data_IF_245619448804
#
_entry.id   IF_245619448804
#
_cell.length_a   1.000
_cell.length_b   1.000
_cell.length_c   1.000
_cell.angle_alpha   90.00
_cell.angle_beta   90.00
_cell.angle_gamma   90.00
#
_symmetry.space_group_name_H-M   'P 1'
#
loop_
_entity.id
_entity.type
_entity.pdbx_description
1 polymer ?
#
# COMPACT_ATOMS: atom_id res chain seq x y z
N UNK A 1 -46.15 -27.10 1.00
CA UNK A 1 -47.10 -26.23 -0.16
C UNK A 1 -45.65 -25.28 -1.02
N UNK A 2 -45.49 -25.55 -2.37
CA UNK A 2 -44.89 -24.64 -3.24
C UNK A 2 -43.89 -23.94 -3.05
N UNK A 3 -42.77 -24.11 -3.56
CA UNK A 3 -41.77 -23.26 -3.98
C UNK A 3 -41.96 -23.44 -5.69
N UNK A 4 -42.71 -22.52 -6.27
CA UNK A 4 -42.95 -21.47 -7.48
C UNK A 4 -42.33 -20.54 -7.51
N UNK A 5 -41.53 -20.45 -8.48
CA UNK A 5 -40.88 -18.79 -9.28
C UNK A 5 -39.19 -19.19 -8.78
N UNK A 6 -38.59 -20.13 -9.06
CA UNK A 6 -36.97 -19.21 -9.78
C UNK A 6 -37.32 -18.29 -10.76
N UNK A 7 -36.31 -17.57 -10.60
CA UNK A 7 -34.78 -17.62 -10.69
C UNK A 7 -33.91 -16.95 -9.85
N UNK A 8 -32.52 -18.01 -9.76
CA UNK A 8 -31.29 -17.67 -9.35
C UNK A 8 -31.21 -16.29 -10.58
N UNK A 9 -30.94 -15.40 -10.19
CA UNK A 9 -31.13 -14.24 -10.97
C UNK A 9 -29.46 -14.49 -10.87
N UNK A 10 -28.53 -14.99 -11.89
CA UNK A 10 -27.01 -14.91 -12.41
C UNK A 10 -26.99 -13.45 -13.35
N UNK A 11 -27.99 -12.72 -12.89
CA UNK A 11 -27.54 -11.34 -12.80
C UNK A 11 -26.92 -10.38 -11.98
N UNK A 12 -25.12 -10.06 -11.64
CA UNK A 12 -24.80 -9.78 -10.79
C UNK A 12 -25.38 -9.05 -9.76
N UNK A 13 -25.22 -9.08 -8.51
CA UNK A 13 -26.07 -8.26 -7.66
C UNK A 13 -25.38 -6.64 -8.00
N UNK A 14 -26.34 -6.02 -8.37
CA UNK A 14 -26.37 -4.36 -8.57
C UNK A 14 -25.17 -4.07 -7.58
N UNK A 15 -24.03 -3.61 -7.49
CA UNK A 15 -23.31 -2.55 -6.84
C UNK A 15 -23.52 -1.36 -6.60
N UNK A 16 -22.84 -1.25 -5.26
CA UNK A 16 -23.13 0.31 -5.12
C UNK A 16 -22.59 1.50 -6.30
N UNK A 17 -21.73 1.14 -7.49
CA UNK A 17 -21.23 1.69 -8.50
C UNK A 17 -22.09 1.95 -9.63
N UNK A 18 -22.92 0.96 -9.44
CA UNK A 18 -24.07 0.80 -10.67
C UNK A 18 -25.61 1.55 -10.02
N UNK A 19 -25.10 1.43 -8.34
CA UNK A 19 -26.79 2.69 -7.91
C UNK A 19 -26.02 4.13 -8.08
N UNK A 20 -24.77 4.20 -8.14
CA UNK A 20 -24.17 5.57 -8.36
C UNK A 20 -24.99 6.00 -9.83
N UNK A 21 -24.14 5.21 -11.08
CA UNK A 21 -24.22 5.30 -12.16
C UNK A 21 -26.29 5.38 -12.58
N UNK A 22 -27.19 4.82 -12.26
CA UNK A 22 -28.55 5.09 -12.19
C UNK A 22 -29.07 6.20 -11.44
N UNK A 23 -28.49 6.95 -10.67
CA UNK A 23 -28.67 8.16 -10.08
C UNK A 23 -28.29 9.14 -11.18
N UNK A 24 -27.05 8.74 -11.26
CA UNK A 24 -26.37 10.24 -12.07
C UNK A 24 -27.35 10.20 -13.63
N UNK A 25 -27.38 9.14 -14.21
CA UNK A 25 -28.49 9.00 -15.37
C UNK A 25 -30.00 9.82 -15.31
N UNK A 26 -30.68 9.36 -13.80
CA UNK A 26 -31.87 10.19 -13.70
C UNK A 26 -31.93 11.53 -13.30
N UNK A 27 -30.75 11.96 -12.55
CA UNK A 27 -30.26 13.15 -12.64
C UNK A 27 -30.55 13.96 -13.71
N UNK A 28 -29.38 13.52 -14.43
CA UNK A 28 -29.10 14.41 -15.40
C UNK A 28 -30.48 14.17 -16.62
N UNK A 29 -31.78 13.15 -16.44
CA UNK A 29 -32.84 12.73 -17.49
C UNK A 29 -33.89 14.25 -16.39
N UNK A 30 -33.93 14.22 -14.86
CA UNK A 30 -34.01 15.63 -14.39
C UNK A 30 -33.62 16.86 -14.75
N UNK A 31 -32.62 17.09 -14.87
CA UNK A 31 -31.66 18.77 -14.86
C UNK A 31 -32.23 18.68 -16.49
N UNK A 32 -32.63 17.69 -17.95
CA UNK A 32 -32.39 18.28 -19.28
C UNK A 32 -34.35 18.74 -19.00
N UNK A 33 -35.38 17.90 -18.49
CA UNK A 33 -36.49 18.45 -17.69
C UNK A 33 -36.76 19.70 -17.45
N UNK A 34 -35.66 20.14 -16.19
CA UNK A 34 -35.88 21.42 -15.42
C UNK A 34 -35.46 22.50 -16.38
N UNK A 35 -34.36 22.21 -17.50
CA UNK A 35 -34.30 23.42 -18.42
C UNK A 35 -35.28 23.65 -19.40
N UNK A 36 -35.91 23.02 -19.60
CA UNK A 36 -37.37 22.89 -20.87
C UNK A 36 -38.23 23.60 -19.90
N UNK A 37 -38.57 23.26 -18.88
CA UNK A 37 -39.32 24.00 -17.98
C UNK A 37 -38.99 25.60 -17.41
N UNK A 38 -37.54 25.57 -17.44
CA UNK A 38 -37.36 27.04 -17.66
C UNK A 38 -37.25 28.08 -18.32
N UNK A 39 -36.78 27.20 -20.03
CA UNK A 39 -36.88 28.28 -20.75
C UNK A 39 -38.78 28.30 -20.84
N UNK A 40 -39.60 27.55 -20.84
CA UNK A 40 -40.87 28.12 -21.07
C UNK A 40 -41.49 28.73 -19.66
N UNK A 41 -41.30 28.38 -18.57
CA UNK A 41 -40.80 29.60 -17.78
C UNK A 41 -40.47 31.37 -18.12
N UNK A 42 -39.24 31.01 -18.84
CA UNK A 42 -38.95 32.50 -19.38
C UNK A 42 -39.59 32.96 -20.30
N UNK A 43 -40.54 32.08 -21.33
CA UNK A 43 -41.43 32.46 -22.38
C UNK A 43 -42.16 33.34 -21.85
N UNK A 44 -43.29 32.56 -20.77
CA UNK A 44 -44.37 32.68 -20.04
C UNK A 44 -43.87 34.74 -18.91
N UNK A 45 -42.72 34.57 -18.26
CA UNK A 45 -42.60 35.82 -18.09
C UNK A 45 -42.19 36.63 -19.02
N UNK A 46 -41.83 37.18 -20.26
CA UNK A 46 -41.25 37.83 -21.38
C UNK A 46 -42.89 38.33 -21.72
N UNK A 47 -44.14 37.09 -21.93
CA UNK A 47 -45.16 37.45 -22.55
C UNK A 47 -45.70 37.92 -21.50
N UNK A 48 -46.10 37.91 -19.66
CA UNK A 48 -46.71 38.64 -18.80
C UNK A 48 -45.67 40.06 -18.90
N UNK A 49 -44.58 40.21 -19.06
CA UNK A 49 -44.28 41.34 -19.01
C UNK A 49 -44.44 42.75 -19.99
N UNK A 50 -45.29 42.14 -20.73
CA UNK A 50 -45.88 42.70 -22.03
C UNK A 50 -47.03 43.22 -21.83
N UNK A 51 -47.75 42.55 -21.06
CA UNK A 51 -49.56 42.78 -20.81
C UNK A 51 -49.86 43.62 -19.78
N UNK A 52 -51.24 44.39 -20.30
CA UNK A 52 -51.60 44.94 -19.61
C UNK A 52 -52.51 44.08 -18.53
N UNK A 53 -53.06 44.39 -17.16
CA UNK A 53 -53.61 43.69 -16.33
C UNK A 53 -54.60 43.61 -16.70
N UNK A 54 -55.59 42.44 -16.17
CA UNK A 54 -57.05 41.72 -16.80
C UNK A 54 -56.95 39.97 -17.27
N UNK A 55 -58.30 39.93 -17.65
CA UNK A 55 -58.34 38.21 -17.27
C UNK A 55 -57.25 37.41 -18.64
N UNK A 56 -56.83 37.64 -19.61
CA UNK A 56 -55.97 37.19 -20.30
C UNK A 56 -54.39 37.03 -19.68
N UNK A 57 -53.96 38.25 -18.94
CA UNK A 57 -52.68 38.11 -17.96
C UNK A 57 -52.89 37.46 -16.89
N UNK A 58 -54.40 36.96 -16.10
CA UNK A 58 -54.65 35.97 -15.20
C UNK A 58 -54.36 34.83 -15.78
N UNK A 59 -54.94 34.32 -16.51
CA UNK A 59 -55.14 32.90 -17.75
C UNK A 59 -53.62 32.72 -17.90
N UNK A 60 -52.53 33.21 -18.14
CA UNK A 60 -51.75 33.25 -18.65
C UNK A 60 -50.37 33.32 -17.23
N UNK A 61 -50.55 33.88 -16.32
CA UNK A 61 -50.26 33.87 -14.89
C UNK A 61 -50.18 32.19 -14.06
N UNK A 62 -51.83 31.67 -14.54
CA UNK A 62 -51.88 30.36 -13.49
C UNK A 62 -51.55 29.55 -14.71
N UNK A 63 -51.52 29.43 -15.98
CA UNK A 63 -50.75 28.81 -16.66
C UNK A 63 -48.97 28.38 -15.97
N UNK A 64 -48.47 29.54 -15.98
CA UNK A 64 -47.01 29.77 -15.47
C UNK A 64 -46.75 29.20 -14.50
N UNK A 65 -47.59 29.38 -13.44
CA UNK A 65 -47.58 28.75 -11.81
C UNK A 65 -48.00 27.28 -11.99
N UNK A 66 -48.75 26.70 -12.81
CA UNK A 66 -48.98 25.12 -13.02
C UNK A 66 -47.27 24.57 -13.68
N UNK A 67 -46.17 25.27 -14.28
CA UNK A 67 -45.23 24.89 -15.08
C UNK A 67 -44.21 25.22 -14.14
N UNK A 68 -44.17 26.08 -13.34
CA UNK A 68 -43.93 26.56 -12.22
C UNK A 68 -43.38 25.58 -11.02
N UNK A 69 -44.72 25.24 -10.26
CA UNK A 69 -44.69 23.96 -9.40
C UNK A 69 -44.12 22.93 -10.15
N UNK A 70 -44.46 22.02 -11.51
CA UNK A 70 -44.14 21.07 -12.14
C UNK A 70 -42.24 21.27 -11.85
N UNK A 71 -41.70 22.28 -12.03
CA UNK A 71 -40.27 22.48 -12.20
C UNK A 71 -39.91 21.94 -10.66
N UNK A 72 -40.89 22.88 -9.83
CA UNK A 72 -40.50 22.83 -8.56
C UNK A 72 -40.33 21.12 -7.77
N UNK A 73 -41.44 20.62 -8.13
CA UNK A 73 -41.24 18.57 -7.96
C UNK A 73 -40.20 18.52 -8.63
N UNK A 74 -40.59 18.62 -9.43
CA UNK A 74 -38.18 17.56 -9.68
C UNK A 74 -37.59 18.29 -9.53
N UNK A 75 -37.21 19.50 -9.51
CA UNK A 75 -35.69 20.23 -8.44
C UNK A 75 -36.20 19.20 -6.80
N UNK A 76 -37.09 19.09 -6.36
CA UNK A 76 -37.03 18.14 -4.95
C UNK A 76 -36.60 16.65 -5.55
N UNK A 77 -37.06 16.06 -6.55
CA UNK A 77 -37.02 15.00 -6.71
C UNK A 77 -35.65 14.62 -7.42
N UNK A 78 -34.93 15.68 -7.88
CA UNK A 78 -33.00 15.82 -7.81
C UNK A 78 -32.67 15.71 -6.44
N UNK A 79 -33.24 16.89 -5.99
CA UNK A 79 -32.23 17.16 -4.32
C UNK A 79 -32.11 15.72 -3.89
N UNK A 80 -33.51 15.35 -3.76
CA UNK A 80 -33.65 13.64 -2.84
C UNK A 80 -32.52 12.76 -3.64
N UNK A 81 -32.27 12.54 -5.06
CA UNK A 81 -31.46 11.64 -5.68
C UNK A 81 -30.15 12.39 -5.61
N UNK A 82 -29.64 13.29 -5.13
CA UNK A 82 -28.41 14.13 -4.67
C UNK A 82 -28.39 13.96 -3.14
N UNK A 83 -29.01 13.59 -2.33
CA UNK A 83 -28.85 13.40 -1.25
C UNK A 83 -28.86 11.38 -1.07
N UNK A 84 -29.33 11.11 -2.07
CA UNK A 84 -28.84 9.15 -1.98
C UNK A 84 -27.73 9.12 -2.40
N UNK A 85 -27.19 9.79 -3.70
CA UNK A 85 -25.96 9.44 -4.13
C UNK A 85 -25.35 9.65 -3.08
N UNK A 86 -25.15 10.89 -2.17
CA UNK A 86 -23.86 11.40 -1.36
C UNK A 86 -24.05 10.27 -0.03
N UNK A 87 -24.94 9.55 0.08
CA UNK A 87 -25.33 8.62 0.90
C UNK A 87 -24.40 7.43 0.54
N UNK A 88 -24.45 6.82 -0.53
CA UNK A 88 -23.99 5.76 -1.46
C UNK A 88 -22.41 6.30 -1.22
N UNK A 89 -21.90 6.98 -1.96
CA UNK A 89 -20.89 7.65 -2.05
C UNK A 89 -19.93 7.60 -0.40
N UNK A 90 -20.70 7.93 0.73
CA UNK A 90 -19.94 7.81 2.04
C UNK A 90 -19.90 6.20 2.75
N UNK A 91 -21.12 5.27 1.80
CA UNK A 91 -21.30 3.95 2.32
C UNK A 91 -19.65 3.53 1.39
N UNK A 92 -19.85 3.87 -0.07
CA UNK A 92 -18.56 3.01 -0.82
C UNK A 92 -17.50 3.67 0.07
N UNK A 93 -17.00 4.98 0.69
CA UNK A 93 -15.95 5.06 1.28
C UNK A 93 -15.59 4.34 2.88
N UNK A 94 -16.90 4.42 3.22
CA UNK A 94 -16.38 3.28 4.45
C UNK A 94 -16.22 1.87 4.02
N UNK A 95 -17.04 1.61 2.75
CA UNK A 95 -16.56 0.00 2.45
C UNK A 95 -14.91 -0.37 1.96
N UNK A 96 -14.51 0.76 1.09
CA UNK A 96 -12.80 0.58 1.04
C UNK A 96 -11.98 0.79 2.06
N UNK A 97 -12.62 1.71 3.54
CA UNK A 97 -11.49 1.79 4.19
C UNK A 97 -11.97 0.59 5.06
N UNK A 98 -12.77 -0.67 5.14
CA UNK A 98 -13.57 -1.73 5.76
C UNK A 98 -12.22 -2.96 5.01
N UNK A 99 -11.91 -2.54 3.71
CA UNK A 99 -11.51 -3.27 2.69
C UNK A 99 -9.79 -3.68 3.31
N UNK A 100 -9.25 -2.59 3.47
CA UNK A 100 -8.20 -1.77 3.76
C UNK A 100 -7.28 -2.15 5.44
N UNK A 101 -8.78 -2.64 5.87
CA UNK A 101 -8.40 -2.56 7.74
C UNK A 101 -8.35 -4.26 7.65
N UNK A 102 -9.33 -5.08 6.64
CA UNK A 102 -9.27 -6.54 6.26
C UNK A 102 -7.69 -6.75 5.91
N UNK A 103 -7.26 -6.18 4.71
CA UNK A 103 -5.96 -6.26 3.86
C UNK A 103 -4.75 -6.10 5.20
N UNK A 104 -4.98 -5.14 6.02
CA UNK A 104 -4.03 -4.79 6.95
C UNK A 104 -3.83 -6.18 8.47
N UNK A 105 -5.62 -6.40 8.73
CA UNK A 105 -5.15 -7.77 9.69
C UNK A 105 -4.93 -8.90 9.02
N UNK A 106 -5.34 -9.20 8.11
CA UNK A 106 -4.49 -10.57 7.29
C UNK A 106 -3.12 -10.42 7.02
N UNK A 107 -2.96 -9.85 7.05
CA UNK A 107 -0.94 -9.10 6.55
C UNK A 107 -0.81 -9.42 7.98
N UNK A 108 -1.26 -9.02 9.53
CA UNK A 108 -1.19 -9.17 10.69
C UNK A 108 -1.08 -10.77 11.02
N UNK A 109 -2.03 -11.23 10.55
CA UNK A 109 -2.36 -12.85 10.59
C UNK A 109 -1.29 -13.63 10.02
N UNK A 110 -0.82 -13.09 8.95
CA UNK A 110 0.39 -13.80 8.50
C UNK A 110 1.76 -13.87 8.96
N UNK A 111 2.16 -12.74 8.77
CA UNK A 111 3.04 -12.42 10.35
C UNK A 111 3.09 -12.80 11.57
N UNK A 112 2.29 -12.89 11.93
CA UNK A 112 1.61 -13.62 13.88
C UNK A 112 2.14 -15.68 13.20
N UNK A 113 1.68 -15.78 12.24
CA UNK A 113 1.95 -17.30 12.18
C UNK A 113 3.15 -17.71 11.93
N UNK A 114 4.51 -16.88 11.21
CA UNK A 114 5.15 -16.68 10.75
C UNK A 114 6.34 -16.85 11.53
N UNK A 115 6.05 -15.34 12.67
CA UNK A 115 6.75 -15.31 14.16
C UNK A 115 6.68 -16.53 15.05
N UNK A 116 5.55 -17.20 15.53
CA UNK A 116 5.14 -18.28 15.67
C UNK A 116 6.18 -19.43 15.32
N UNK A 117 6.02 -19.42 13.73
CA UNK A 117 6.83 -20.45 13.37
C UNK A 117 8.65 -20.37 13.51
N UNK A 118 8.89 -19.04 13.15
CA UNK A 118 10.19 -19.12 13.69
C UNK A 118 10.43 -18.81 15.05
N UNK A 119 9.81 -18.56 16.45
CA UNK A 119 10.40 -18.71 17.69
C UNK A 119 9.72 -20.19 18.28
N UNK A 120 9.05 -21.01 17.37
CA UNK A 120 9.40 -22.00 17.74
C UNK A 120 10.53 -22.88 17.24
N UNK A 121 11.01 -22.20 16.34
CA UNK A 121 12.69 -22.82 15.92
C UNK A 121 13.78 -22.21 16.47
N UNK A 122 13.60 -21.43 17.56
CA UNK A 122 14.51 -20.76 18.98
C UNK A 122 14.65 -22.10 19.69
N UNK A 123 14.92 -23.30 19.79
CA UNK A 123 15.25 -23.95 21.37
C UNK A 123 16.21 -23.23 22.06
N UNK A 124 15.16 -22.82 23.51
CA UNK A 124 16.29 -22.49 24.74
C UNK A 124 16.59 -23.11 25.13
N UNK A 125 16.83 -24.07 25.30
CA UNK A 125 17.73 -24.95 25.73
C UNK A 125 19.22 -25.16 25.41
N UNK A 126 19.41 -25.20 23.83
CA UNK A 126 20.27 -24.38 23.11
C UNK A 126 20.65 -23.22 23.53
N UNK A 127 20.09 -22.26 23.72
CA UNK A 127 20.67 -21.14 23.89
C UNK A 127 21.01 -21.07 25.13
N UNK A 128 20.71 -21.14 25.80
CA UNK A 128 21.11 -21.91 27.16
C UNK A 128 22.48 -22.54 26.80
N UNK A 129 22.49 -23.90 27.05
CA UNK A 129 23.80 -24.50 26.37
C UNK A 129 24.98 -23.44 25.74
N UNK A 130 24.33 -22.66 24.78
CA UNK A 130 25.45 -21.70 24.10
C UNK A 130 25.63 -20.87 24.78
N UNK A 131 25.43 -20.48 25.96
CA UNK A 131 25.45 -19.20 26.78
C UNK A 131 26.78 -19.65 27.54
N UNK A 132 26.32 -20.99 28.49
CA UNK A 132 27.03 -21.85 29.15
C UNK A 132 28.64 -21.68 28.32
N UNK A 133 28.26 -22.47 27.16
CA UNK A 133 29.55 -22.73 26.36
C UNK A 133 30.16 -21.33 26.22
N UNK A 134 29.79 -20.56 26.21
CA UNK A 134 30.35 -19.07 25.92
C UNK A 134 31.13 -18.62 26.81
N UNK A 135 30.47 -18.98 28.01
CA UNK A 135 30.72 -18.61 29.44
C UNK A 135 32.29 -19.63 29.93
N UNK A 136 32.05 -20.74 29.80
CA UNK A 136 33.13 -21.49 29.69
C UNK A 136 34.21 -21.15 28.60
N UNK A 137 34.06 -20.76 27.47
CA UNK A 137 35.03 -20.12 26.65
C UNK A 137 35.95 -18.98 27.02
N UNK A 138 34.93 -17.89 27.53
CA UNK A 138 35.28 -17.04 28.05
C UNK A 138 36.35 -17.52 29.39
N UNK A 139 35.78 -18.09 30.38
CA UNK A 139 36.37 -18.44 31.53
C UNK A 139 37.82 -19.15 30.91
N UNK A 140 38.15 -20.73 30.52
CA UNK A 140 39.19 -20.92 29.48
C UNK A 140 39.75 -19.83 28.59
N UNK A 141 39.56 -18.57 28.10
CA UNK A 141 40.25 -17.52 27.56
C UNK A 141 40.78 -16.73 28.52
N UNK A 142 40.29 -16.74 30.19
CA UNK A 142 41.02 -16.10 31.05
C UNK A 142 41.87 -17.30 31.81
N UNK A 143 41.80 -18.18 31.75
CA UNK A 143 42.75 -19.56 32.35
C UNK A 143 43.73 -19.42 31.63
N UNK A 144 43.94 -19.58 29.70
CA UNK A 144 44.76 -19.27 28.79
C UNK A 144 45.12 -18.17 29.26
N UNK A 145 44.77 -17.21 29.21
CA UNK A 145 45.26 -15.50 29.70
C UNK A 145 46.51 -16.19 30.75
N UNK A 146 45.83 -16.80 31.69
CA UNK A 146 46.62 -16.56 33.09
C UNK A 146 47.52 -17.80 33.02
N UNK A 147 47.54 -18.87 32.34
CA UNK A 147 48.47 -20.29 32.15
C UNK A 147 49.59 -19.94 30.95
N UNK A 148 49.50 -19.04 29.94
CA UNK A 148 50.40 -18.29 29.16
C UNK A 148 51.13 -17.29 30.14
N UNK A 149 51.10 -16.82 30.83
CA UNK A 149 51.57 -15.79 31.93
C UNK A 149 52.12 -14.58 31.21
N UNK A 150 51.46 -13.95 30.20
CA UNK A 150 50.71 -13.08 29.91
C UNK A 150 50.05 -12.22 30.89
N UNK A 151 50.24 -11.67 32.02
CA UNK A 151 50.05 -10.66 32.92
C UNK A 151 50.11 -9.50 31.08
N UNK A 152 49.15 -9.26 30.54
CA UNK A 152 48.84 -7.82 29.94
C UNK A 152 47.98 -6.97 31.59
N UNK A 153 49.34 -6.78 32.02
CA UNK A 153 49.50 -5.65 32.60
C UNK A 153 48.81 -4.44 31.86
N UNK A 154 47.56 -4.36 31.29
CA UNK A 154 47.23 -3.23 30.68
C UNK A 154 47.29 -2.23 32.42
N UNK A 155 48.55 -1.28 32.37
CA UNK A 155 48.65 -0.50 33.41
C UNK A 155 47.01 -0.28 34.12
N UNK A 156 46.74 -0.08 35.35
CA UNK A 156 45.62 0.57 35.22
C UNK A 156 45.91 2.17 35.42
N UNK A 157 46.53 2.32 34.79
CA UNK A 157 46.65 4.11 34.44
C UNK A 157 47.40 4.13 33.27
N UNK A 158 46.64 3.99 32.24
CA UNK A 158 46.34 4.35 30.76
C UNK A 158 45.83 6.10 31.15
N UNK A 159 46.39 6.68 30.65
CA UNK A 159 46.01 8.38 31.17
C UNK A 159 45.13 9.03 30.06
N UNK A 160 43.80 9.48 30.09
CA UNK A 160 43.18 10.01 28.93
C UNK A 160 43.67 10.76 27.96
N UNK A 161 45.12 11.51 28.47
CA UNK A 161 45.87 12.35 26.87
C UNK A 161 46.80 11.42 26.70
N UNK A 162 47.02 10.09 26.51
CA UNK A 162 47.34 9.13 25.82
C UNK A 162 46.71 8.83 25.20
N UNK A 163 45.15 8.12 25.48
CA UNK A 163 44.98 7.79 24.70
C UNK A 163 43.76 8.78 23.68
N UNK A 164 43.76 10.33 24.07
CA UNK A 164 43.26 11.43 22.96
C UNK A 164 44.49 11.39 21.70
N UNK A 165 45.99 11.34 21.96
CA UNK A 165 47.05 11.85 21.02
C UNK A 165 46.70 10.26 20.39
N UNK A 166 46.29 9.07 21.09
CA UNK A 166 46.26 7.91 20.13
C UNK A 166 45.69 7.69 19.01
N UNK A 167 43.88 8.89 19.29
CA UNK A 167 43.31 8.67 18.64
C UNK A 167 43.13 9.35 17.75
N UNK A 168 44.12 11.01 17.98
CA UNK A 168 44.37 11.84 16.86
C UNK A 168 45.10 11.24 15.97
N UNK A 169 46.33 10.40 16.41
CA UNK A 169 47.28 10.20 15.21
C UNK A 169 46.47 8.95 14.23
N UNK A 170 45.13 7.89 15.08
CA UNK A 170 45.04 7.15 14.22
C UNK A 170 43.77 7.63 13.26
N UNK A 171 43.25 8.95 13.43
CA UNK A 171 42.28 9.94 12.85
C UNK A 171 43.30 10.75 11.66
N UNK A 172 44.52 10.85 11.59
CA UNK A 172 45.40 11.65 10.61
C UNK A 172 45.64 10.16 9.95
N UNK A 173 46.03 9.15 10.06
CA UNK A 173 45.90 7.51 9.19
C UNK A 173 45.28 7.47 8.51
N UNK A 174 43.75 7.46 9.38
CA UNK A 174 42.70 7.27 8.60
C UNK A 174 42.35 8.13 7.63
N UNK A 175 42.28 9.29 7.64
CA UNK A 175 42.19 10.83 6.98
C UNK A 175 43.52 10.76 5.64
N UNK A 176 44.71 10.42 5.67
CA UNK A 176 45.73 9.85 5.03
C UNK A 176 45.15 9.01 4.03
N UNK A 177 44.77 7.41 4.28
CA UNK A 177 44.12 6.54 4.03
C UNK A 177 42.99 6.95 3.16
N UNK A 178 42.21 7.96 3.23
CA UNK A 178 41.47 8.44 2.73
C UNK A 178 41.32 9.19 1.62
N UNK A 179 43.04 10.49 1.89
CA UNK A 179 43.58 10.79 0.98
C UNK A 179 43.59 9.74 -0.17
N UNK A 180 44.48 8.78 0.06
CA UNK A 180 45.10 8.14 -1.08
C UNK A 180 44.28 7.16 -1.75
N UNK A 181 42.82 7.07 -1.10
CA UNK A 181 42.29 6.43 -1.62
C UNK A 181 40.72 7.02 -2.15
N UNK A 182 40.73 8.03 -2.52
CA UNK A 182 39.63 9.16 -3.13
C UNK A 182 38.48 7.88 -4.02
N UNK A 183 37.26 8.15 -3.41
CA UNK A 183 36.01 7.79 -3.41
C UNK A 183 35.99 6.29 -3.94
N UNK A 184 35.84 5.52 -2.53
CA UNK A 184 34.95 4.12 -2.77
C UNK A 184 34.53 3.40 -1.46
N UNK A 185 33.24 4.31 -0.62
CA UNK A 185 32.46 3.82 0.83
C UNK A 185 31.99 2.21 -0.35
N UNK A 186 31.97 1.46 0.78
CA UNK A 186 31.50 0.32 0.36
C UNK A 186 29.71 0.27 -0.22
N UNK A 187 29.65 -0.76 -1.48
CA UNK A 187 28.58 -0.61 -2.34
C UNK A 187 27.02 -1.07 -1.76
N UNK A 188 27.06 -0.98 -0.08
CA UNK A 188 25.99 -0.94 0.58
C UNK A 188 25.64 -0.30 0.95
N UNK A 189 26.17 1.25 0.86
CA UNK A 189 25.72 2.58 1.21
C UNK A 189 25.91 3.82 0.32
N UNK A 190 25.76 3.17 -1.39
CA UNK A 190 25.67 4.05 -2.16
C UNK A 190 23.73 3.79 -2.84
N UNK A 191 23.61 5.04 -3.62
CA UNK A 191 22.05 5.00 -3.53
C UNK A 191 21.42 4.36 -4.61
N UNK A 192 21.75 3.33 -5.63
CA UNK A 192 21.53 3.25 -6.96
C UNK A 192 21.13 1.59 -6.58
N UNK A 193 20.88 0.97 -5.64
CA UNK A 193 20.06 0.12 -5.68
C UNK A 193 19.06 -0.83 -5.68
N UNK A 194 17.68 0.84 -5.83
CA UNK A 194 16.75 0.76 -5.51
C UNK A 194 15.58 0.58 -6.55
N UNK A 195 16.57 0.83 -7.99
CA UNK A 195 15.98 1.38 -9.28
C UNK A 195 16.49 0.28 -10.27
N UNK A 196 16.13 -0.66 -10.41
CA UNK A 196 16.00 -1.13 -11.62
C UNK A 196 16.88 -3.01 -11.85
N UNK A 197 15.36 -4.05 -11.56
CA UNK A 197 15.39 -5.44 -11.69
C UNK A 197 14.25 -5.50 -12.44
N UNK A 198 13.83 -5.61 -13.58
CA UNK A 198 12.83 -6.77 -13.99
C UNK A 198 13.28 -7.12 -14.89
N UNK A 199 13.43 -8.99 -15.12
CA UNK A 199 13.79 -9.65 -16.34
C UNK A 199 15.24 -9.49 -16.27
N UNK A 200 16.22 -11.58 -16.12
CA UNK A 200 15.71 -12.62 -16.00
C UNK A 200 16.46 -13.03 -14.84
N UNK A 201 15.75 -14.41 -13.94
CA UNK A 201 17.02 -15.36 -13.25
C UNK A 201 17.48 -15.90 -13.93
N UNK A 202 18.71 -16.51 -13.44
CA UNK A 202 19.95 -17.45 -14.08
C UNK A 202 19.62 -18.45 -13.85
N UNK A 203 20.12 -19.86 -15.41
CA UNK A 203 19.93 -20.98 -15.08
C UNK A 203 20.66 -21.84 -14.23
N UNK A 204 20.18 -22.46 -13.48
CA UNK A 204 20.92 -23.22 -12.94
C UNK A 204 21.56 -24.44 -13.28
N UNK A 205 22.40 -25.53 -13.31
CA UNK A 205 22.79 -26.82 -13.91
C UNK A 205 23.21 -27.39 -12.35
N UNK A 206 22.10 -28.33 -12.69
CA UNK A 206 22.87 -29.16 -11.66
C UNK A 206 22.63 -30.73 -12.79
N UNK A 207 23.51 -31.32 -12.89
CA UNK A 207 23.57 -33.24 -13.16
C UNK A 207 24.92 -33.27 -12.64
N UNK A 208 24.99 -35.10 -11.78
CA UNK A 208 26.30 -34.97 -11.52
C UNK A 208 26.87 -35.86 -11.82
N UNK A 209 28.48 -35.57 -12.08
CA UNK A 209 29.73 -36.63 -12.71
C UNK A 209 28.99 -38.21 -12.67
N UNK A 210 29.10 -39.00 -12.93
CA UNK A 210 29.24 -40.90 -13.40
C UNK A 210 29.85 -41.16 -13.99
N UNK A 211 31.39 -41.68 -13.77
CA UNK A 211 32.15 -42.44 -14.52
C UNK A 211 31.94 -43.11 -15.61
N UNK A 212 32.38 -43.05 -17.35
CA UNK A 212 33.22 -44.41 -17.03
C UNK A 212 34.54 -43.89 -18.48
N UNK A 213 35.48 -44.85 -18.43
CA UNK A 213 36.18 -45.00 -18.55
C UNK A 213 35.97 -45.66 -20.41
N UNK A 214 36.94 -45.14 -20.89
CA UNK A 214 36.78 -46.70 -22.27
C UNK A 214 36.17 -46.64 -23.27
N UNK A 215 36.37 -45.89 -24.78
CA UNK A 215 36.99 -46.95 -25.69
C UNK A 215 37.45 -46.02 -27.05
N UNK A 216 38.78 -45.78 -27.46
CA UNK A 216 39.39 -46.03 -29.04
C UNK A 216 39.48 -44.70 -29.04
N UNK A 217 40.70 -44.28 -29.26
CA UNK A 217 41.72 -44.15 -30.64
C UNK A 217 41.27 -45.10 -31.69
N UNK A 218 41.39 -44.17 -32.93
CA UNK A 218 41.13 -44.25 -34.31
C UNK A 218 39.91 -44.17 -34.64
N UNK A 219 39.71 -42.83 -35.57
CA UNK A 219 39.91 -43.39 -36.66
C UNK A 219 40.55 -41.87 -37.76
N UNK A 220 41.76 -41.54 -37.68
CA UNK A 220 42.07 -40.46 -38.84
C UNK A 220 43.05 -41.16 -40.06
N UNK A 221 41.82 -41.97 -41.02
CA UNK A 221 42.16 -42.22 -42.47
C UNK A 221 40.74 -42.79 -43.04
#
# INVERSE_FOLDING_TARGET
>A
MNRLFGTRSNAPKASLNDAMKNIDERVSSLDVKISKLNTELTTYQRKLSQMRDGPGKNSIKNRALKVLRQRKQLEAQKDQLMSQSWNISQAQMTTDNLKNTMITVDAMKRTNKELRRTYGKIDVDKLEDMQDEMLDLIDQSNEIQDALGRSYDVPDDISEGELDAELDALGEDAEANEEAAGESLPSYLTDSALANESEEPPKFVDEPETDEQEKKEMVAQ
#
